data_IF_259676795127
#
_entry.id   IF_259676795127
#
_cell.length_a   1.000
_cell.length_b   1.000
_cell.length_c   1.000
_cell.angle_alpha   90.00
_cell.angle_beta   90.00
_cell.angle_gamma   90.00
#
_symmetry.space_group_name_H-M   'P 1'
#
loop_
_entity.id
_entity.type
_entity.pdbx_description
1 polymer ?
#
# COMPACT_ATOMS: atom_id res chain seq x y z
N UNK A 1 -11.19 4.16 5.08
CA UNK A 1 -10.68 5.33 5.50
C UNK A 1 -9.89 5.55 4.10
N UNK A 2 -9.74 6.60 4.01
CA UNK A 2 -8.89 7.08 2.27
C UNK A 2 -7.49 6.72 2.37
N UNK A 3 -6.60 6.32 1.24
CA UNK A 3 -5.20 5.89 1.28
C UNK A 3 -4.51 7.20 1.78
N UNK A 4 -5.24 8.47 1.56
CA UNK A 4 -4.05 9.69 2.03
C UNK A 4 -4.11 10.15 3.57
N UNK A 5 -5.26 9.63 4.32
CA UNK A 5 -5.24 9.64 5.67
C UNK A 5 -4.84 8.14 6.64
N UNK A 6 -4.69 7.41 5.93
CA UNK A 6 -4.03 6.33 6.21
C UNK A 6 -2.62 6.25 6.45
N UNK A 7 -2.21 6.89 5.22
CA UNK A 7 -0.44 6.98 4.78
C UNK A 7 -0.25 8.06 5.97
N UNK A 8 -0.96 9.34 5.84
CA UNK A 8 -0.50 10.51 6.96
C UNK A 8 -0.54 10.00 8.84
N UNK A 9 -1.46 8.79 8.69
CA UNK A 9 -1.28 7.91 10.09
C UNK A 9 -0.05 7.16 10.37
N UNK A 10 0.35 6.74 9.79
CA UNK A 10 1.60 5.77 9.67
C UNK A 10 2.95 6.74 9.53
N UNK A 11 3.08 8.22 9.19
CA UNK A 11 4.31 8.74 8.82
C UNK A 11 5.18 8.91 10.02
N UNK A 12 6.62 8.51 9.57
CA UNK A 12 6.97 8.31 10.61
C UNK A 12 7.42 7.05 11.75
N UNK A 13 6.57 6.19 11.18
CA UNK A 13 6.27 4.82 11.96
C UNK A 13 7.55 3.95 11.41
N UNK A 14 7.84 2.84 11.81
CA UNK A 14 8.71 1.57 11.32
C UNK A 14 8.66 1.11 10.20
N UNK A 15 7.45 0.81 9.58
CA UNK A 15 7.36 0.92 8.31
C UNK A 15 7.04 1.98 6.71
N UNK A 16 7.63 3.23 7.12
CA UNK A 16 7.95 3.99 6.25
C UNK A 16 8.56 3.68 5.10
N UNK A 17 9.28 3.42 5.50
CA UNK A 17 10.17 3.03 3.98
C UNK A 17 10.35 1.45 3.24
N UNK A 18 8.89 1.21 3.74
CA UNK A 18 8.59 -0.52 3.07
C UNK A 18 7.11 -0.14 2.61
N UNK A 19 6.30 -0.15 1.80
CA UNK A 19 4.94 -0.17 1.58
C UNK A 19 4.88 -0.33 0.36
N UNK A 20 3.82 -1.61 0.27
CA UNK A 20 3.20 -2.20 -1.02
C UNK A 20 1.70 -1.37 -0.90
N UNK A 21 1.28 -1.43 -2.20
CA UNK A 21 -0.13 -0.53 -2.61
C UNK A 21 -0.76 -1.56 -3.67
N UNK A 22 -2.10 -2.43 -3.28
CA UNK A 22 -2.66 -3.23 -4.56
C UNK A 22 -4.38 -2.94 -4.40
N UNK A 23 -4.50 -2.83 -5.07
CA UNK A 23 -5.87 -3.33 -5.50
C UNK A 23 -6.77 -4.59 -5.62
N UNK A 24 -7.51 -4.79 -4.80
CA UNK A 24 -8.95 -5.93 -4.74
C UNK A 24 -9.59 -6.03 -5.99
N UNK A 25 -10.39 -7.01 -6.66
CA UNK A 25 -10.05 -8.50 -5.94
C UNK A 25 -8.51 -8.69 -6.31
N UNK A 26 -7.87 -10.01 -5.30
CA UNK A 26 -6.95 -10.73 -5.59
C UNK A 26 -7.68 -11.97 -6.65
N UNK A 27 -6.76 -11.55 -8.05
CA UNK A 27 -6.92 -13.12 -9.32
C UNK A 27 -6.47 -14.34 -8.63
N UNK A 28 -7.09 -15.41 -8.76
CA UNK A 28 -6.81 -16.77 -7.98
C UNK A 28 -6.35 -17.12 -9.27
N UNK A 29 -6.88 -17.17 -10.47
CA UNK A 29 -6.25 -18.11 -11.92
C UNK A 29 -5.26 -17.29 -12.33
N UNK A 30 -4.63 -16.04 -12.17
CA UNK A 30 -3.44 -15.54 -12.10
C UNK A 30 -3.33 -15.35 -11.59
N UNK A 31 -3.17 -15.72 -10.04
CA UNK A 31 -2.22 -15.59 -8.90
C UNK A 31 -1.82 -13.84 -8.87
N UNK A 32 -2.82 -12.83 -9.45
CA UNK A 32 -2.13 -11.76 -9.05
C UNK A 32 -3.48 -11.07 -8.82
N UNK A 33 -3.03 -9.72 -7.73
CA UNK A 33 -3.88 -8.19 -7.21
C UNK A 33 -4.62 -7.79 -9.04
N UNK A 34 -6.17 -7.26 -9.28
CA UNK A 34 -6.07 -6.50 -10.59
C UNK A 34 -5.42 -5.66 -10.83
N UNK A 35 -4.58 -4.90 -9.69
CA UNK A 35 -3.51 -3.69 -10.10
C UNK A 35 -2.51 -3.83 -8.65
N UNK A 36 -1.37 -3.64 -9.27
CA UNK A 36 -0.35 -3.31 -8.18
C UNK A 36 0.30 -1.55 -8.14
N UNK A 37 -0.21 -0.57 -7.38
CA UNK A 37 0.74 0.46 -7.59
C UNK A 37 1.88 0.71 -6.57
N UNK A 38 1.83 0.52 -6.49
CA UNK A 38 3.41 0.49 -5.42
C UNK A 38 4.02 -1.04 -5.15
N UNK A 39 5.18 -1.45 -4.63
CA UNK A 39 5.82 -2.78 -4.44
C UNK A 39 6.84 -2.35 -3.63
N UNK A 40 7.47 -2.49 -2.52
CA UNK A 40 8.30 -2.18 -1.00
C UNK A 40 8.86 -0.43 -1.88
N UNK A 41 7.76 0.54 -1.92
CA UNK A 41 8.58 1.47 -1.86
C UNK A 41 8.68 2.07 -0.69
N UNK A 42 9.16 3.26 -0.52
CA UNK A 42 8.94 4.48 0.52
C UNK A 42 7.88 5.32 0.59
N UNK A 43 7.61 5.45 1.37
CA UNK A 43 6.38 6.14 1.72
C UNK A 43 6.35 7.49 1.06
N UNK A 44 7.70 8.12 0.76
CA UNK A 44 7.80 9.31 0.26
C UNK A 44 8.40 9.56 -1.16
N UNK A 45 8.07 8.75 -1.69
CA UNK A 45 8.42 8.08 -2.91
C UNK A 45 7.16 7.94 -3.63
N UNK A 46 6.33 7.23 -2.69
CA UNK A 46 4.83 6.82 -2.90
C UNK A 46 3.86 8.86 -3.00
N UNK A 47 4.13 9.34 -1.82
CA UNK A 47 3.11 10.60 -1.93
C UNK A 47 4.08 11.93 -2.88
N UNK A 48 5.10 11.53 -3.03
CA UNK A 48 5.58 12.49 -4.66
C UNK A 48 5.22 11.73 -5.59
N UNK A 49 4.70 10.86 -6.18
CA UNK A 49 4.28 10.12 -7.57
C UNK A 49 2.86 10.60 -7.75
N UNK A 50 3.07 10.52 -9.36
CA UNK A 50 2.19 10.94 -10.06
C UNK A 50 0.88 9.80 -9.86
N UNK A 51 1.28 8.76 -10.23
CA UNK A 51 0.34 7.73 -9.33
C UNK A 51 -1.02 8.13 -7.93
N UNK A 52 0.11 8.58 -6.95
CA UNK A 52 -0.94 8.31 -5.89
C UNK A 52 -1.80 9.31 -6.11
N UNK A 53 -1.09 10.98 -6.49
CA UNK A 53 -2.43 12.14 -7.24
C UNK A 53 -3.79 11.04 -7.35
N UNK A 54 -3.57 9.94 -8.43
CA UNK A 54 -4.66 9.34 -9.00
C UNK A 54 -5.41 8.20 -7.85
N UNK A 55 -4.98 7.64 -6.99
CA UNK A 55 -5.53 6.65 -5.83
C UNK A 55 -5.51 7.41 -4.70
N UNK A 56 -5.22 8.53 -3.89
CA UNK A 56 -4.86 9.30 -2.85
C UNK A 56 -6.28 9.11 -2.23
N UNK A 57 -7.33 9.13 -3.09
CA UNK A 57 -8.78 9.55 -2.55
C UNK A 57 -9.59 7.90 -2.49
N UNK A 58 -9.03 7.34 -2.92
CA UNK A 58 -9.33 5.46 -2.89
C UNK A 58 -9.29 4.67 -1.20
N UNK A 59 -10.00 4.20 -1.02
CA UNK A 59 -10.77 3.46 0.66
C UNK A 59 -9.59 2.44 0.38
N UNK A 60 -8.90 2.04 1.29
CA UNK A 60 -8.26 1.62 1.73
C UNK A 60 -9.40 0.52 2.78
N UNK A 61 -9.17 -0.79 2.14
CA UNK A 61 -10.27 -1.82 2.36
C UNK A 61 -10.09 -2.71 3.70
N UNK A 62 -8.02 -3.51 3.37
CA UNK A 62 -7.61 -3.55 4.58
C UNK A 62 -6.32 -3.13 4.55
N UNK A 63 -5.31 -3.86 5.48
CA UNK A 63 -3.78 -4.10 5.33
C UNK A 63 -3.16 -4.98 6.16
N UNK A 64 -1.76 -5.41 5.36
CA UNK A 64 -1.20 -6.13 6.45
C UNK A 64 0.08 -5.81 6.86
N UNK A 65 0.78 -6.02 7.80
CA UNK A 65 2.16 -5.72 8.50
C UNK A 65 3.08 -7.27 7.84
N UNK A 66 3.90 -7.66 7.05
CA UNK A 66 4.68 -8.80 7.19
C UNK A 66 5.81 -8.46 7.15
N UNK A 67 7.10 -9.77 7.29
CA UNK A 67 8.35 -9.42 7.94
C UNK A 67 8.90 -9.35 9.18
N UNK A 68 9.46 -8.81 9.60
CA UNK A 68 10.38 -8.82 11.12
C UNK A 68 11.48 -9.58 11.32
N UNK A 69 11.95 -9.72 12.44
CA UNK A 69 13.31 -10.52 12.46
C UNK A 69 14.51 -9.82 11.82
N UNK A 70 14.45 -10.98 11.03
CA UNK A 70 15.59 -10.83 9.78
C UNK A 70 15.21 -9.97 8.92
N UNK A 71 14.01 -10.33 8.35
CA UNK A 71 13.20 -9.72 7.21
C UNK A 71 13.00 -7.85 7.33
N UNK A 72 12.81 -7.33 6.17
CA UNK A 72 12.10 -5.73 6.53
C UNK A 72 10.78 -6.00 6.87
N UNK A 73 10.44 -4.87 7.64
CA UNK A 73 9.02 -4.98 7.97
C UNK A 73 8.51 -4.42 6.92
N UNK A 74 7.30 -4.78 6.22
CA UNK A 74 6.51 -3.95 5.03
C UNK A 74 4.80 -4.04 5.88
N UNK A 75 4.34 -2.80 4.84
CA UNK A 75 2.95 -2.09 5.08
C UNK A 75 2.61 -2.57 4.03
N UNK A 76 1.19 -3.94 3.48
CA UNK A 76 0.62 -3.91 2.42
C UNK A 76 -0.41 -3.35 2.54
N UNK A 77 -0.94 -2.79 1.84
CA UNK A 77 -1.99 -1.69 2.02
C UNK A 77 -2.79 -2.56 0.42
N UNK A 78 -4.30 -2.89 0.80
CA UNK A 78 -5.19 -2.85 -0.09
C UNK A 78 -6.78 -2.23 0.01
N UNK A 79 -6.45 -1.59 -1.14
CA UNK A 79 -7.61 -0.62 -1.87
C UNK A 79 -8.88 -1.39 -2.45
N UNK A 80 -9.88 -0.75 -2.32
CA UNK A 80 -11.09 -1.46 -2.61
C UNK A 80 -10.93 -1.06 -3.89
N UNK A 81 -12.06 -2.34 -4.63
CA UNK A 81 -11.76 -2.52 -6.37
C UNK A 81 -13.14 -1.66 -6.29
N UNK A 82 -13.45 -1.10 -7.40
CA UNK A 82 -14.39 -0.16 -8.28
C UNK A 82 -15.79 -1.29 -8.18
#
# INVERSE_FOLDING_TARGET
MTLQNFLKMHQGGCVQDCVSIQQEPYNYDKHKYEKTFFEEAAQEEIINSEIFKEIRNKQVDHFNIIGGGMYKVELCIYLKGE
#
